data_IF_443037960659
#
_entry.id   IF_443037960659
#
_cell.length_a   1.000
_cell.length_b   1.000
_cell.length_c   1.000
_cell.angle_alpha   90.00
_cell.angle_beta   90.00
_cell.angle_gamma   90.00
#
_symmetry.space_group_name_H-M   'P 1'
#
loop_
_entity.id
_entity.type
_entity.pdbx_description
1 polymer ?
#
# COMPACT_ATOMS: atom_id res chain seq x y z
N UNK A 1 -36.76 -8.08 0.24
CA UNK A 1 -35.25 -7.88 -0.80
C UNK A 1 -34.43 -8.24 0.62
N UNK A 2 -33.51 -9.10 0.80
CA UNK A 2 -32.33 -8.72 1.16
C UNK A 2 -31.07 -9.48 0.40
N UNK A 3 -30.64 -8.81 -0.63
CA UNK A 3 -29.53 -9.22 -1.45
C UNK A 3 -27.81 -9.28 0.10
N UNK A 4 -27.96 -10.18 0.81
CA UNK A 4 -26.70 -11.02 1.31
C UNK A 4 -25.21 -10.91 0.34
N UNK A 5 -24.82 -9.56 0.04
CA UNK A 5 -23.63 -9.17 -0.63
C UNK A 5 -22.39 -9.99 -0.07
N UNK A 6 -22.08 -11.40 -0.18
CA UNK A 6 -21.23 -11.90 -0.06
C UNK A 6 -19.77 -10.59 0.18
N UNK A 7 -19.38 -10.69 1.15
CA UNK A 7 -17.94 -10.40 1.21
C UNK A 7 -17.05 -11.31 0.68
N UNK A 8 -16.95 -11.42 0.12
CA UNK A 8 -15.36 -12.14 -0.37
C UNK A 8 -14.13 -11.67 -0.14
N UNK A 9 -13.41 -12.34 0.87
CA UNK A 9 -12.48 -11.87 1.35
C UNK A 9 -10.97 -12.33 -0.18
N UNK A 10 -11.25 -11.06 -1.20
CA UNK A 10 -10.70 -11.46 -1.94
C UNK A 10 -9.14 -11.65 -1.05
N UNK A 11 -8.38 -12.26 -1.28
CA UNK A 11 -7.35 -13.07 -1.17
C UNK A 11 -6.81 -12.81 -2.73
N UNK A 12 -6.52 -11.64 -3.06
CA UNK A 12 -6.20 -11.30 -4.23
C UNK A 12 -5.30 -11.60 -4.94
N UNK A 13 -4.40 -11.92 -5.55
CA UNK A 13 -3.51 -12.05 -5.82
C UNK A 13 -2.47 -10.86 -6.06
N UNK A 14 -1.15 -10.83 -5.30
CA UNK A 14 0.13 -9.61 -5.47
C UNK A 14 0.04 -9.17 -7.03
N UNK A 15 0.54 -8.00 -7.32
CA UNK A 15 0.82 -7.29 -8.46
C UNK A 15 1.02 -5.63 -8.31
N UNK A 16 2.11 -5.26 -9.09
CA UNK A 16 2.46 -4.05 -9.43
C UNK A 16 0.87 -2.91 -9.52
N UNK A 17 0.07 -3.34 -10.36
CA UNK A 17 -1.26 -2.64 -10.38
C UNK A 17 -1.86 -2.48 -9.02
N UNK A 18 -2.18 -3.52 -8.57
CA UNK A 18 -2.96 -3.65 -7.16
C UNK A 18 -1.83 -2.01 -6.24
N UNK A 19 -0.59 -2.52 -6.39
CA UNK A 19 0.46 -2.16 -5.81
C UNK A 19 0.47 -0.09 -5.96
N UNK A 20 -0.13 0.15 -7.17
CA UNK A 20 -0.39 1.45 -7.83
C UNK A 20 -1.53 2.02 -7.23
N UNK A 21 -2.90 1.21 -7.47
CA UNK A 21 -4.12 1.56 -6.98
C UNK A 21 -3.52 2.25 -5.32
N UNK A 22 -3.05 1.11 -4.70
CA UNK A 22 -2.69 1.64 -3.12
C UNK A 22 -2.34 2.44 -2.89
N UNK A 23 -0.76 2.63 -3.59
CA UNK A 23 -0.28 3.65 -3.15
C UNK A 23 -0.51 5.14 -3.37
N UNK A 24 -1.60 5.62 -4.27
CA UNK A 24 -2.51 6.31 -4.59
C UNK A 24 -3.98 6.51 -3.49
N UNK A 25 -4.07 5.56 -2.88
CA UNK A 25 -5.37 5.57 -2.38
C UNK A 25 -5.05 6.58 -0.71
N UNK A 26 -5.62 7.24 -0.59
CA UNK A 26 -5.52 7.99 0.72
C UNK A 26 -6.61 7.22 1.89
N UNK A 27 -7.38 6.68 1.54
CA UNK A 27 -7.92 5.74 2.71
C UNK A 27 -7.33 3.61 3.21
N UNK A 28 -6.13 3.99 2.60
CA UNK A 28 -5.33 2.96 2.56
C UNK A 28 -5.08 2.62 3.97
N UNK A 29 -5.16 1.72 5.30
CA UNK A 29 -5.23 1.40 6.20
C UNK A 29 -6.02 1.87 6.96
N UNK A 30 -7.40 2.39 6.05
CA UNK A 30 -8.17 3.17 7.49
C UNK A 30 -7.88 4.40 7.71
N UNK A 31 -7.26 5.22 6.75
CA UNK A 31 -6.42 6.41 6.85
C UNK A 31 -7.75 7.28 7.04
N UNK A 32 -7.16 8.27 8.17
CA UNK A 32 -8.18 9.10 8.72
C UNK A 32 -7.91 10.89 7.76
N UNK A 33 -7.20 10.82 6.63
CA UNK A 33 -6.26 11.85 6.11
C UNK A 33 -6.75 11.91 4.54
N UNK A 34 -6.65 12.81 3.94
CA UNK A 34 -6.59 12.97 2.55
C UNK A 34 -5.32 12.26 1.70
N UNK A 35 -4.29 12.50 2.63
CA UNK A 35 -3.05 12.17 1.81
C UNK A 35 -2.75 10.71 1.84
N UNK A 36 -2.07 10.38 0.61
CA UNK A 36 -1.88 8.91 0.49
C UNK A 36 -0.08 8.93 0.19
N UNK A 37 0.28 7.83 -0.07
CA UNK A 37 1.67 7.48 -0.22
C UNK A 37 2.76 8.59 -1.65
N UNK A 38 1.75 9.04 -2.80
CA UNK A 38 1.84 9.31 -3.38
C UNK A 38 2.04 10.85 -3.27
N UNK A 39 1.44 11.47 -2.39
CA UNK A 39 1.19 12.67 -2.04
C UNK A 39 2.48 13.36 -1.50
N UNK A 40 3.41 12.63 -0.75
CA UNK A 40 4.57 12.85 -0.44
C UNK A 40 5.55 12.19 -1.16
N UNK A 41 5.40 11.10 -2.02
CA UNK A 41 6.05 10.53 -2.80
C UNK A 41 6.11 10.71 -4.41
N UNK A 42 5.86 11.84 -4.80
CA UNK A 42 4.78 11.86 -6.50
C UNK A 42 5.77 10.94 -7.18
N UNK A 43 5.01 10.35 -7.86
CA UNK A 43 5.31 9.12 -8.60
C UNK A 43 6.31 8.06 -8.40
N UNK A 44 6.16 8.04 -6.86
CA UNK A 44 7.38 7.16 -6.23
C UNK A 44 9.11 7.96 -6.09
N UNK A 45 9.01 9.07 -6.60
CA UNK A 45 10.21 9.87 -6.05
C UNK A 45 10.82 9.69 -4.78
N UNK A 46 12.07 9.44 -4.37
CA UNK A 46 12.98 8.92 -3.62
C UNK A 46 12.91 7.69 -2.65
N UNK A 47 11.97 7.09 -3.32
CA UNK A 47 11.23 5.57 -2.93
C UNK A 47 12.33 4.70 -3.40
N UNK A 48 13.23 5.06 -5.33
CA UNK A 48 13.81 3.78 -5.43
C UNK A 48 14.77 3.08 -4.92
N UNK A 49 14.41 1.82 -5.23
CA UNK A 49 14.87 0.70 -4.40
C UNK A 49 14.85 0.55 -3.13
N UNK A 50 13.80 1.33 -2.86
CA UNK A 50 13.41 0.45 -1.43
C UNK A 50 12.82 -0.60 -0.81
N UNK A 51 12.01 -0.90 -2.52
CA UNK A 51 11.76 -2.62 -2.26
C UNK A 51 12.60 -3.32 -1.87
N UNK A 52 14.47 -3.28 -2.00
CA UNK A 52 15.11 -3.97 -1.41
C UNK A 52 15.27 -3.78 0.29
N UNK A 53 14.89 -3.24 0.61
CA UNK A 53 15.08 -2.36 2.48
C UNK A 53 14.73 -3.93 3.20
N UNK A 54 15.23 -4.45 3.89
CA UNK A 54 14.85 -5.68 4.54
C UNK A 54 13.87 -5.07 5.80
N UNK A 55 13.92 -3.98 5.94
CA UNK A 55 12.56 -3.00 7.19
C UNK A 55 11.61 -3.02 5.91
N UNK A 56 11.32 -3.09 4.81
CA UNK A 56 10.36 -2.43 3.69
C UNK A 56 9.17 -3.05 4.73
N UNK A 57 8.59 -3.57 4.95
CA UNK A 57 7.25 -3.48 5.50
C UNK A 57 7.48 -2.49 6.93
N UNK A 58 8.30 -2.32 7.43
CA UNK A 58 7.79 -1.73 8.75
C UNK A 58 8.06 0.19 8.14
N UNK A 59 8.97 0.24 6.82
CA UNK A 59 8.78 1.53 6.28
C UNK A 59 7.60 1.81 5.86
N UNK A 60 6.54 0.91 5.19
CA UNK A 60 5.16 1.50 4.98
C UNK A 60 4.23 1.63 5.99
N UNK A 61 4.43 0.80 7.08
CA UNK A 61 3.84 0.95 8.22
C UNK A 61 4.03 2.18 9.13
N UNK A 62 5.28 2.72 8.94
CA UNK A 62 5.77 4.38 9.69
C UNK A 62 5.15 5.23 9.01
N UNK A 63 4.88 5.03 7.91
CA UNK A 63 4.18 6.34 7.08
C UNK A 63 3.08 6.25 6.96
N UNK A 64 1.95 4.65 6.77
CA UNK A 64 0.51 4.49 7.53
C UNK A 64 0.64 5.21 8.22
N UNK A 65 0.67 4.43 9.55
CA UNK A 65 0.28 5.23 10.94
C UNK A 65 1.11 6.70 11.23
N UNK A 66 2.39 6.87 10.60
CA UNK A 66 3.01 8.70 11.45
C UNK A 66 2.18 9.42 10.17
N UNK A 67 2.34 9.37 9.35
CA UNK A 67 1.39 10.43 7.82
C UNK A 67 0.43 10.34 7.87
N UNK A 68 -0.08 9.10 7.52
CA UNK A 68 -1.68 8.57 7.08
C UNK A 68 -2.58 9.11 8.02
N UNK A 69 -2.26 8.78 9.72
CA UNK A 69 -3.05 8.59 10.69
C UNK A 69 -4.16 7.30 10.36
N UNK A 70 -3.29 6.00 10.05
CA UNK A 70 -4.02 4.41 9.35
C UNK A 70 -3.78 3.69 10.31
N UNK A 71 -3.91 2.54 9.73
CA UNK A 71 -3.42 1.20 10.78
C UNK A 71 -2.35 0.57 10.00
N UNK A 72 -1.73 -0.09 10.80
CA UNK A 72 -0.50 -1.11 9.93
C UNK A 72 -1.44 -2.08 8.88
N UNK A 73 -0.51 -2.41 8.20
CA UNK A 73 -1.10 -3.91 7.10
C UNK A 73 0.15 -4.66 7.68
N UNK A 74 -0.27 -6.14 8.01
CA UNK A 74 0.07 -7.20 8.06
C UNK A 74 1.37 -7.63 6.75
N UNK A 75 2.81 -7.84 6.71
CA UNK A 75 3.45 -7.72 6.14
C UNK A 75 3.25 -8.84 4.97
N UNK A 76 2.34 -9.92 5.74
CA UNK A 76 2.51 -11.21 5.03
C UNK A 76 1.35 -11.25 4.01
N UNK A 77 0.69 -10.19 3.81
CA UNK A 77 -0.83 -10.32 3.03
C UNK A 77 0.33 -9.52 1.56
N UNK A 78 -0.97 -9.82 0.46
CA UNK A 78 -0.83 -9.91 -0.83
C UNK A 78 -0.47 -8.04 -0.80
N UNK A 79 -1.68 -7.86 -0.21
CA UNK A 79 -1.58 -5.99 -0.25
C UNK A 79 0.32 -5.45 0.14
N UNK A 80 0.69 -5.82 1.25
CA UNK A 80 2.42 -5.75 0.91
C UNK A 80 2.72 -6.15 0.30
N UNK A 81 2.57 -7.18 -0.35
CA UNK A 81 3.62 -7.59 -1.44
C UNK A 81 3.08 -6.77 -2.70
N UNK A 82 2.02 -6.44 -2.88
CA UNK A 82 1.71 -5.81 -4.07
C UNK A 82 1.96 -4.42 -4.12
N UNK A 83 2.28 -3.73 -2.80
CA UNK A 83 3.21 -2.34 -2.68
C UNK A 83 4.75 -2.22 -2.95
N UNK A 84 5.25 -3.56 -2.18
CA UNK A 84 6.62 -4.00 -2.70
C UNK A 84 6.77 -3.88 -4.70
N UNK A 85 5.77 -4.66 -5.27
CA UNK A 85 6.07 -4.92 -6.67
C UNK A 85 6.03 -3.76 -7.21
N UNK A 86 4.72 -2.77 -6.84
CA UNK A 86 5.17 -1.32 -7.48
C UNK A 86 6.63 -0.80 -7.16
N UNK A 87 6.50 -0.79 -5.70
CA UNK A 87 7.97 0.69 -5.76
C UNK A 87 8.99 -0.64 -6.25
N UNK A 88 9.15 -2.07 -6.79
CA UNK A 88 10.07 -2.28 -7.13
C UNK A 88 10.05 -1.85 -9.05
N UNK A 89 8.87 -2.10 -9.53
CA UNK A 89 8.53 -1.49 -10.61
C UNK A 89 9.36 0.44 -11.17
N UNK A 90 9.20 0.61 -9.84
CA UNK A 90 9.72 2.15 -10.36
C UNK A 90 10.99 1.97 -10.59
N UNK A 91 12.10 1.13 -10.35
CA UNK A 91 13.50 1.14 -10.67
C UNK A 91 13.51 0.94 -12.21
N UNK A 92 14.42 1.87 -12.40
CA UNK A 92 14.87 1.46 -13.86
C UNK A 92 16.06 0.59 -13.93
#
# INVERSE_FOLDING_TARGET
>A
MFLAAGIGSAAGKSSAEKGKEMFNDPKLGGSNTDSSCNSCHAGGKGLENAWENKKFTKLVNNCLVGRMEGEKIDGRTASMRSLKMYIKSLTN
#
